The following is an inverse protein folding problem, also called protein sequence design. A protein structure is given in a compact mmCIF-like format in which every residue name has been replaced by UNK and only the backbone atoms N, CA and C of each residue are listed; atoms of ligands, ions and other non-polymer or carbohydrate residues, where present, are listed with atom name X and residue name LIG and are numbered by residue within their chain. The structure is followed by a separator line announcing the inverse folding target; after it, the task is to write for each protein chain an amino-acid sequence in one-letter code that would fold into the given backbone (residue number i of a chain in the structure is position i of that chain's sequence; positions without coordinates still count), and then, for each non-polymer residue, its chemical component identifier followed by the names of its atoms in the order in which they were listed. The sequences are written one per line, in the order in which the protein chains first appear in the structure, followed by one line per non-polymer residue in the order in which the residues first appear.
data_IF_138576885554
#
_entry.id   IF_138576885554
#
_cell.length_a   1.000
_cell.length_b   1.000
_cell.length_c   1.000
_cell.angle_alpha   90.00
_cell.angle_beta   90.00
_cell.angle_gamma   90.00
#
_symmetry.space_group_name_H-M   'P 1'
#
loop_
_entity.id
_entity.type
_entity.pdbx_description
1 polymer ?
#
# COMPACT_ATOMS: atom_id res chain seq x y z
N UNK A 1 47.66 29.97 -25.59
CA UNK A 1 46.82 28.56 -24.91
C UNK A 1 46.89 27.45 -25.94
N UNK A 2 47.03 26.30 -25.54
CA UNK A 2 47.61 24.50 -26.64
C UNK A 2 46.06 24.62 -26.89
N UNK A 3 45.58 24.72 -28.31
CA UNK A 3 44.36 24.05 -29.04
C UNK A 3 43.85 22.77 -28.33
N UNK A 4 44.57 22.19 -27.59
CA UNK A 4 44.20 20.83 -26.91
C UNK A 4 43.06 20.86 -25.72
N UNK A 5 43.51 22.11 -25.68
CA UNK A 5 42.87 22.26 -24.09
C UNK A 5 41.44 23.31 -24.62
N UNK A 6 41.24 23.76 -25.80
CA UNK A 6 40.55 24.61 -26.44
C UNK A 6 39.02 23.96 -26.51
N UNK A 7 40.28 22.68 -27.29
CA UNK A 7 39.19 21.71 -27.71
C UNK A 7 38.38 20.73 -26.79
N UNK A 8 38.89 20.50 -25.84
CA UNK A 8 38.59 19.98 -24.92
C UNK A 8 37.67 20.58 -23.84
N UNK A 9 37.66 21.69 -23.81
CA UNK A 9 36.80 22.29 -22.83
C UNK A 9 35.71 23.08 -24.04
N UNK A 10 36.04 22.73 -25.20
CA UNK A 10 34.72 22.60 -26.44
C UNK A 10 33.60 21.11 -26.44
N UNK A 11 34.86 20.90 -26.07
CA UNK A 11 33.94 18.74 -26.14
C UNK A 11 32.86 19.16 -24.49
N UNK A 12 33.35 19.30 -23.61
CA UNK A 12 33.15 19.62 -22.06
C UNK A 12 31.87 20.44 -22.02
N UNK A 13 32.07 21.53 -22.66
CA UNK A 13 30.27 22.38 -22.56
C UNK A 13 29.50 21.62 -23.87
N UNK A 14 30.16 21.37 -24.86
CA UNK A 14 28.98 20.28 -25.50
C UNK A 14 28.15 19.13 -24.81
N UNK A 15 28.75 18.30 -23.96
CA UNK A 15 28.37 17.20 -23.30
C UNK A 15 26.85 18.00 -22.21
N UNK A 16 27.78 19.24 -21.78
CA UNK A 16 26.74 19.95 -20.55
C UNK A 16 25.33 20.62 -21.14
N UNK A 17 25.73 21.23 -22.42
CA UNK A 17 24.91 21.64 -23.38
C UNK A 17 23.88 20.20 -23.73
N UNK A 18 24.55 19.54 -23.77
CA UNK A 18 23.13 18.02 -24.20
C UNK A 18 22.70 17.51 -22.78
N UNK A 19 23.48 17.19 -22.06
CA UNK A 19 22.95 16.96 -20.54
C UNK A 19 21.90 18.19 -20.13
N UNK A 20 22.07 19.14 -20.12
CA UNK A 20 20.75 20.11 -19.57
C UNK A 20 19.82 20.19 -20.03
N UNK A 21 20.30 20.30 -21.85
CA UNK A 21 19.44 20.00 -22.75
C UNK A 21 17.86 18.84 -22.99
N UNK A 22 18.89 17.59 -22.32
CA UNK A 22 18.10 16.48 -22.12
C UNK A 22 16.75 16.78 -20.72
N UNK A 23 17.71 17.36 -20.02
CA UNK A 23 17.04 17.49 -18.55
C UNK A 23 15.30 18.44 -18.93
N UNK A 24 15.88 19.86 -19.28
CA UNK A 24 15.02 20.59 -19.92
C UNK A 24 13.71 19.79 -20.96
N UNK A 25 13.92 19.17 -21.66
CA UNK A 25 13.31 18.18 -22.56
C UNK A 25 12.42 17.25 -21.48
N UNK A 26 12.99 16.57 -20.71
CA UNK A 26 12.25 15.84 -19.56
C UNK A 26 11.80 16.66 -18.16
N UNK A 27 11.57 17.85 -18.69
CA UNK A 27 11.08 18.46 -16.87
C UNK A 27 9.53 18.08 -16.46
N UNK A 28 8.57 17.79 -17.50
CA UNK A 28 7.46 17.19 -17.59
C UNK A 28 7.48 15.78 -17.47
N UNK A 29 8.26 14.68 -17.27
CA UNK A 29 8.18 13.35 -17.70
C UNK A 29 7.85 13.05 -16.45
N UNK A 30 7.09 12.30 -16.01
CA UNK A 30 6.73 11.42 -14.34
C UNK A 30 8.14 10.61 -14.20
N UNK A 31 8.47 10.83 -12.98
CA UNK A 31 9.23 10.19 -12.03
C UNK A 31 10.47 10.46 -12.73
N UNK A 32 10.81 11.42 -13.63
CA UNK A 32 12.10 11.93 -14.58
C UNK A 32 13.30 12.20 -13.52
N UNK A 33 14.44 11.60 -13.39
CA UNK A 33 15.61 12.18 -12.52
C UNK A 33 16.50 12.95 -13.36
N UNK A 34 16.95 14.03 -13.34
CA UNK A 34 17.23 15.08 -13.67
C UNK A 34 19.43 14.73 -13.52
N UNK A 35 19.88 14.63 -14.71
CA UNK A 35 21.33 14.27 -15.01
C UNK A 35 22.80 15.54 -14.79
N UNK A 36 23.52 15.33 -14.75
CA UNK A 36 24.44 16.64 -14.43
C UNK A 36 25.79 15.75 -14.58
N UNK A 37 26.47 16.75 -15.84
CA UNK A 37 27.95 16.25 -16.58
C UNK A 37 28.59 17.03 -15.16
N UNK A 38 29.46 15.89 -15.29
CA UNK A 38 30.87 15.73 -13.83
C UNK A 38 31.77 15.66 -14.69
N UNK A 39 33.03 16.80 -14.78
CA UNK A 39 34.45 16.81 -15.39
C UNK A 39 35.97 16.92 -14.03
N UNK A 40 36.26 16.32 -15.17
CA UNK A 40 37.74 16.34 -14.09
C UNK A 40 38.65 17.07 -14.93
N UNK A 41 39.70 17.72 -14.32
CA UNK A 41 40.79 17.94 -14.86
C UNK A 41 41.66 17.36 -14.97
N UNK A 42 42.90 17.54 -16.50
CA UNK A 42 43.49 16.80 -17.22
C UNK A 42 45.35 16.99 -16.91
N UNK A 43 45.90 16.47 -16.17
CA UNK A 43 47.21 16.83 -15.69
C UNK A 43 48.02 15.90 -16.33
N UNK A 44 49.12 16.69 -17.18
CA UNK A 44 49.99 15.89 -17.99
C UNK A 44 51.42 15.48 -16.64
N UNK A 45 51.34 14.08 -16.09
CA UNK A 45 52.03 13.75 -15.50
C UNK A 45 53.25 13.45 -15.99
N UNK A 46 54.59 14.48 -15.92
CA UNK A 46 55.97 14.18 -16.51
C UNK A 46 57.12 13.11 -14.56
N UNK A 47 57.80 12.20 -15.65
CA UNK A 47 58.57 11.67 -15.74
C UNK A 47 59.50 11.78 -14.01
N UNK A 48 59.35 13.26 -14.01
CA UNK A 48 60.43 14.70 -13.00
C UNK A 48 59.63 15.34 -12.03
N UNK A 49 58.19 14.67 -11.51
CA UNK A 49 57.56 15.50 -10.78
C UNK A 49 56.67 16.89 -11.53
N UNK A 50 55.70 17.00 -11.12
CA UNK A 50 54.75 18.53 -11.56
C UNK A 50 56.14 19.04 -11.16
N UNK A 51 56.59 20.40 -11.60
CA UNK A 51 56.67 21.63 -11.24
C UNK A 51 55.55 22.45 -10.59
N UNK A 52 56.01 23.70 -10.21
CA UNK A 52 55.42 24.84 -9.64
C UNK A 52 54.60 25.67 -10.68
N UNK A 53 55.05 25.51 -11.84
CA UNK A 53 54.74 26.06 -12.83
C UNK A 53 54.23 25.31 -14.33
N UNK A 54 53.32 24.07 -13.79
CA UNK A 54 52.90 23.11 -15.00
C UNK A 54 51.15 23.69 -15.10
N UNK A 55 51.13 23.91 -16.51
CA UNK A 55 49.41 24.34 -16.88
C UNK A 55 49.05 23.34 -17.13
N UNK A 56 47.34 23.01 -16.86
CA UNK A 56 46.93 22.20 -16.94
C UNK A 56 46.52 21.76 -18.36
N UNK A 57 46.37 20.50 -18.81
CA UNK A 57 46.39 19.99 -19.82
C UNK A 57 44.85 19.92 -20.61
N UNK A 58 43.73 20.65 -19.66
CA UNK A 58 42.25 20.70 -19.95
C UNK A 58 41.51 19.97 -19.19
N UNK A 59 39.96 19.94 -19.96
CA UNK A 59 38.78 19.01 -18.68
C UNK A 59 38.66 18.05 -19.59
N UNK A 60 38.14 16.87 -19.10
CA UNK A 60 37.43 15.61 -19.78
C UNK A 60 36.45 15.27 -18.97
N UNK A 61 35.05 15.05 -19.55
CA UNK A 61 33.79 14.07 -18.81
C UNK A 61 34.33 13.11 -18.04
N UNK A 62 34.14 12.71 -17.06
CA UNK A 62 34.05 11.76 -15.85
C UNK A 62 32.63 11.05 -15.90
N UNK A 63 31.76 11.43 -16.41
CA UNK A 63 30.65 10.55 -15.64
C UNK A 63 29.35 11.68 -15.91
N UNK A 64 27.99 11.06 -16.39
CA UNK A 64 27.02 11.84 -16.26
C UNK A 64 26.16 11.46 -15.06
N UNK A 65 26.17 11.92 -13.93
CA UNK A 65 25.76 11.36 -12.88
C UNK A 65 24.36 11.78 -12.84
N UNK A 66 23.39 10.82 -12.06
CA UNK A 66 21.95 10.89 -12.06
C UNK A 66 21.61 11.67 -10.77
N UNK A 67 20.60 12.50 -10.50
CA UNK A 67 20.54 12.98 -8.96
C UNK A 67 18.82 12.31 -8.67
N UNK A 68 19.31 11.46 -8.09
CA UNK A 68 17.60 10.88 -7.56
C UNK A 68 16.98 11.61 -6.66
N UNK A 69 17.43 12.94 -6.18
CA UNK A 69 16.50 13.60 -5.20
C UNK A 69 14.73 13.65 -5.50
N UNK A 70 14.03 13.63 -4.56
CA UNK A 70 12.78 13.51 -4.98
C UNK A 70 11.88 14.63 -5.51
N UNK A 71 11.12 14.67 -6.53
CA UNK A 71 10.50 15.42 -7.02
C UNK A 71 9.22 15.87 -6.36
N UNK A 72 8.18 16.97 -6.59
CA UNK A 72 7.09 17.44 -6.57
C UNK A 72 5.91 16.69 -6.37
N UNK A 73 5.08 16.38 -5.79
CA UNK A 73 4.33 15.34 -5.98
C UNK A 73 2.83 15.84 -6.39
N UNK A 74 2.55 15.71 -7.12
CA UNK A 74 1.07 16.03 -8.46
C UNK A 74 0.29 15.17 -7.94
N UNK A 75 -1.19 15.69 -7.24
CA UNK A 75 -2.36 14.79 -6.73
C UNK A 75 -2.83 14.68 -8.03
N UNK A 76 -3.91 13.12 -8.05
CA UNK A 76 -4.79 12.60 -9.39
C UNK A 76 -5.90 12.23 -8.60
N UNK A 77 -6.88 11.96 -9.66
CA UNK A 77 -8.21 11.45 -9.29
C UNK A 77 -7.86 9.58 -9.59
N UNK A 78 -6.71 9.22 -10.04
CA UNK A 78 -6.77 8.10 -10.36
C UNK A 78 -5.65 7.19 -8.97
N UNK A 79 -6.60 6.10 -8.43
CA UNK A 79 -5.85 5.53 -7.79
C UNK A 79 -4.67 4.71 -7.86
N UNK A 80 -4.55 4.26 -8.95
CA UNK A 80 -3.43 3.52 -9.76
C UNK A 80 -2.20 4.71 -10.09
N UNK A 81 -2.40 5.40 -9.88
CA UNK A 81 -1.05 6.53 -9.72
C UNK A 81 -0.70 6.64 -8.58
N UNK A 82 0.39 6.52 -8.50
CA UNK A 82 1.50 5.83 -6.72
C UNK A 82 2.61 7.11 -6.92
N UNK A 83 2.67 7.48 -5.87
CA UNK A 83 3.81 8.47 -5.74
C UNK A 83 4.87 7.45 -4.20
N UNK A 84 6.08 7.30 -4.40
CA UNK A 84 6.83 7.17 -3.42
C UNK A 84 7.30 8.61 -3.04
N UNK A 85 6.59 8.78 -1.16
CA UNK A 85 7.60 9.98 -0.38
C UNK A 85 8.66 9.13 0.26
N UNK A 86 9.97 9.83 -0.06
CA UNK A 86 10.80 9.52 0.07
C UNK A 86 11.87 8.71 -0.70
N UNK A 87 13.01 7.68 -0.02
CA UNK A 87 13.46 6.79 -1.02
C UNK A 87 12.61 5.58 -0.91
N UNK A 88 13.44 4.72 -2.51
CA UNK A 88 13.03 3.37 -2.80
C UNK A 88 12.89 3.63 -4.28
N UNK A 89 12.32 2.46 -4.79
CA UNK A 89 12.40 2.87 -6.32
C UNK A 89 10.91 1.61 -6.17
N UNK A 90 9.80 1.53 -7.00
CA UNK A 90 8.85 0.68 -7.78
C UNK A 90 9.62 -0.39 -8.40
N UNK A 91 9.06 -1.85 -7.38
CA UNK A 91 10.27 -3.07 -8.49
C UNK A 91 9.50 -3.61 -9.94
N UNK A 92 9.54 -3.99 -10.57
CA UNK A 92 9.39 -4.08 -11.98
C UNK A 92 9.67 -5.46 -12.61
N UNK A 93 8.84 -6.50 -12.54
CA UNK A 93 9.06 -7.52 -13.44
C UNK A 93 8.60 -7.90 -14.85
N UNK A 94 9.29 -8.60 -15.68
CA UNK A 94 8.95 -9.01 -16.71
C UNK A 94 8.25 -10.33 -16.60
N UNK A 95 7.89 -10.91 -15.59
CA UNK A 95 6.79 -12.13 -15.66
C UNK A 95 6.09 -12.34 -14.80
N UNK A 96 5.25 -12.95 -14.43
CA UNK A 96 4.43 -13.14 -13.38
C UNK A 96 4.88 -13.22 -12.15
N UNK A 97 5.90 -14.11 -12.22
CA UNK A 97 6.53 -14.87 -10.71
C UNK A 97 8.25 -14.88 -10.86
N UNK A 98 9.18 -14.04 -11.85
CA UNK A 98 10.07 -13.88 -11.78
C UNK A 98 10.54 -12.81 -10.54
N UNK A 99 11.64 -12.69 -10.54
CA UNK A 99 12.35 -11.76 -9.51
C UNK A 99 12.13 -10.30 -10.51
N UNK A 100 12.30 -9.05 -9.77
CA UNK A 100 12.06 -7.52 -10.25
C UNK A 100 13.81 -7.44 -10.53
N UNK A 101 13.37 -7.10 -12.07
CA UNK A 101 14.30 -6.78 -12.86
C UNK A 101 15.01 -5.45 -13.46
N UNK A 102 13.76 -4.69 -13.61
CA UNK A 102 13.31 -3.04 -13.86
C UNK A 102 12.85 -2.50 -12.42
N UNK A 103 13.38 -1.33 -12.08
CA UNK A 103 13.08 -0.58 -10.88
C UNK A 103 12.97 0.69 -11.47
N UNK A 104 11.67 1.79 -10.96
CA UNK A 104 11.20 2.97 -11.47
C UNK A 104 10.66 3.69 -10.35
N UNK A 105 10.71 5.21 -10.31
CA UNK A 105 9.88 6.37 -9.42
C UNK A 105 8.67 6.50 -10.63
N UNK A 106 8.10 6.12 -11.66
CA UNK A 106 6.99 6.28 -12.14
C UNK A 106 6.14 5.85 -11.97
N UNK A 107 5.06 6.05 -11.25
CA UNK A 107 3.89 5.25 -10.47
C UNK A 107 2.54 5.16 -11.30
N UNK A 108 2.58 6.18 -12.58
CA UNK A 108 1.83 5.38 -13.89
C UNK A 108 1.07 4.73 -14.25
N UNK A 109 0.57 3.45 -13.26
CA UNK A 109 0.23 2.06 -13.75
C UNK A 109 -1.56 2.18 -14.24
N UNK A 110 -1.58 1.21 -14.87
CA UNK A 110 -2.70 0.53 -15.12
C UNK A 110 -2.72 -0.94 -15.82
N UNK A 111 -4.45 -1.26 -15.36
CA UNK A 111 -4.98 -2.65 -15.31
C UNK A 111 -4.66 -3.26 -16.91
N UNK A 112 -4.06 -4.37 -16.70
CA UNK A 112 -4.12 -5.34 -18.02
C UNK A 112 -5.61 -5.85 -17.99
N UNK A 113 -5.70 -6.78 -19.22
CA UNK A 113 -7.06 -7.43 -19.30
C UNK A 113 -6.95 -8.98 -18.47
N UNK A 114 -6.27 -9.13 -17.86
CA UNK A 114 -6.26 -10.31 -17.28
C UNK A 114 -6.21 -9.92 -15.41
N UNK A 115 -6.23 -8.34 -14.93
CA UNK A 115 -6.25 -7.62 -13.64
C UNK A 115 -4.61 -7.33 -13.26
N UNK A 116 -3.79 -7.95 -13.76
CA UNK A 116 -2.66 -7.38 -13.31
C UNK A 116 -2.20 -5.57 -13.37
N UNK A 117 -1.41 -5.40 -12.15
CA UNK A 117 -0.76 -4.22 -12.57
C UNK A 117 0.38 -4.02 -13.57
N UNK A 118 0.58 -2.84 -14.26
CA UNK A 118 1.71 -2.99 -15.22
C UNK A 118 1.73 -1.80 -15.43
N UNK A 119 3.26 -1.14 -16.34
CA UNK A 119 3.16 0.15 -16.25
C UNK A 119 3.37 0.06 -18.15
N UNK A 120 3.35 1.13 -18.51
CA UNK A 120 3.58 2.16 -19.74
C UNK A 120 4.05 0.97 -21.10
N UNK A 121 4.90 0.12 -20.65
CA UNK A 121 6.28 -0.80 -21.25
C UNK A 121 4.96 -2.48 -20.89
N UNK A 122 4.11 -2.76 -20.32
CA UNK A 122 3.48 -3.83 -19.95
C UNK A 122 4.41 -4.69 -19.06
N UNK A 123 5.27 -3.92 -18.30
CA UNK A 123 6.12 -4.56 -17.28
C UNK A 123 5.12 -4.01 -15.77
N UNK A 124 5.18 -6.17 -15.07
CA UNK A 124 4.44 -6.43 -13.97
C UNK A 124 4.59 -5.67 -12.50
N UNK A 125 3.99 -4.92 -12.05
CA UNK A 125 4.30 -4.18 -10.66
C UNK A 125 4.61 -5.32 -9.44
N UNK A 126 5.78 -5.48 -9.36
CA UNK A 126 6.10 -6.22 -8.11
C UNK A 126 6.13 -6.16 -6.50
N UNK A 127 5.08 -7.18 -5.96
CA UNK A 127 5.27 -6.85 -4.94
C UNK A 127 5.12 -8.28 -4.11
N UNK A 128 4.17 -8.50 -2.55
CA UNK A 128 3.96 -9.56 -1.96
C UNK A 128 2.45 -9.83 -2.33
N UNK A 129 2.23 -10.65 -2.36
CA UNK A 129 0.24 -11.02 -2.65
C UNK A 129 -0.16 -11.51 -1.86
N UNK A 130 -1.50 -11.49 -1.52
CA UNK A 130 -2.58 -11.87 -0.10
C UNK A 130 -2.03 -13.18 0.40
N UNK A 131 -1.12 -14.17 -0.14
CA UNK A 131 -0.49 -15.55 0.42
C UNK A 131 0.67 -15.13 1.24
N UNK A 132 1.47 -13.57 0.22
CA UNK A 132 2.69 -13.55 0.72
C UNK A 132 3.73 -13.74 -0.19
N UNK A 133 3.47 -14.33 -0.97
CA UNK A 133 4.48 -14.97 -2.12
C UNK A 133 4.38 -13.74 -2.26
N UNK A 134 5.53 -13.48 -3.09
CA UNK A 134 5.86 -12.53 -4.34
C UNK A 134 6.04 -12.49 -5.50
N UNK A 135 5.52 -12.00 -6.25
CA UNK A 135 6.01 -11.83 -7.79
C UNK A 135 4.74 -10.72 -8.07
N UNK A 136 3.73 -10.65 -9.59
CA UNK A 136 2.80 -9.89 -9.98
C UNK A 136 1.66 -9.43 -8.88
N UNK A 137 1.29 -8.33 -8.81
CA UNK A 137 0.23 -7.74 -8.20
C UNK A 137 -0.70 -8.14 -9.06
N UNK A 138 -1.80 -8.65 -8.32
CA UNK A 138 -2.98 -9.02 -9.39
C UNK A 138 -4.64 -8.20 -8.99
N UNK A 139 -5.26 -7.34 -9.07
CA UNK A 139 -6.32 -6.92 -8.50
C UNK A 139 -7.40 -7.68 -9.22
N UNK A 140 -8.49 -8.73 -8.22
CA UNK A 140 -9.38 -9.59 -8.61
C UNK A 140 -10.73 -8.63 -8.33
N UNK A 141 -11.46 -7.94 -9.45
CA UNK A 141 -12.53 -7.35 -9.95
C UNK A 141 -13.51 -8.37 -9.96
N UNK A 142 -13.36 -9.23 -9.67
CA UNK A 142 -14.59 -10.74 -9.67
C UNK A 142 -15.63 -9.83 -8.20
N UNK A 143 -16.94 -10.20 -8.46
CA UNK A 143 -17.88 -10.61 -6.91
C UNK A 143 -17.31 -11.25 -5.90
N UNK A 144 -16.88 -10.23 -4.75
CA UNK A 144 -16.53 -10.78 -3.44
C UNK A 144 -17.50 -12.08 -3.17
N UNK A 145 -17.01 -12.52 -2.77
CA UNK A 145 -17.28 -14.15 -2.23
C UNK A 145 -18.03 -13.74 -0.67
N UNK A 146 -19.79 -14.24 -0.55
CA UNK A 146 -20.08 -14.02 0.24
C UNK A 146 -19.08 -14.95 1.91
N UNK A 147 -19.30 -14.43 2.59
CA UNK A 147 -18.97 -15.26 3.89
C UNK A 147 -19.92 -15.50 4.97
N UNK A 148 -19.87 -16.80 5.29
CA UNK A 148 -20.97 -17.16 6.22
C UNK A 148 -20.99 -16.76 7.70
N UNK A 149 -21.71 -16.06 8.46
CA UNK A 149 -21.64 -15.83 9.78
C UNK A 149 -20.76 -16.87 11.03
N UNK A 150 -19.85 -16.68 11.19
CA UNK A 150 -19.58 -17.53 12.67
C UNK A 150 -19.45 -17.37 13.54
N UNK A 151 -19.48 -15.94 14.11
CA UNK A 151 -19.46 -15.22 15.38
C UNK A 151 -20.43 -13.90 15.31
N UNK A 152 -21.10 -14.03 16.24
CA UNK A 152 -22.32 -13.16 17.18
C UNK A 152 -21.35 -12.56 18.16
N UNK A 153 -21.50 -11.40 17.97
CA UNK A 153 -20.60 -10.69 19.61
C UNK A 153 -21.69 -9.46 19.79
N UNK A 154 -22.20 -9.95 21.35
CA UNK A 154 -23.55 -9.44 22.40
C UNK A 154 -23.11 -8.47 23.12
N UNK A 155 -23.12 -7.68 23.08
CA UNK A 155 -22.89 -7.08 24.64
C UNK A 155 -24.17 -6.24 24.95
N UNK A 156 -24.66 -5.96 25.99
CA UNK A 156 -25.77 -5.91 26.13
C UNK A 156 -25.93 -5.82 27.90
N UNK A 157 -27.01 -4.75 28.27
CA UNK A 157 -27.20 -4.58 29.81
C UNK A 157 -28.78 -5.44 29.97
N UNK A 158 -28.67 -6.58 31.38
CA UNK A 158 -30.11 -7.18 31.68
C UNK A 158 -30.44 -6.52 32.84
N UNK A 159 -31.51 -6.36 33.15
CA UNK A 159 -32.20 -5.92 34.04
C UNK A 159 -31.65 -6.51 35.39
N UNK A 160 -31.20 -5.95 36.56
CA UNK A 160 -30.85 -6.70 37.54
C UNK A 160 -32.71 -6.98 38.60
N UNK A 161 -33.15 -6.02 38.19
CA UNK A 161 -34.72 -5.89 39.41
C UNK A 161 -35.47 -7.11 38.21
N UNK A 162 -35.45 -7.49 37.39
CA UNK A 162 -36.53 -8.25 36.71
C UNK A 162 -36.53 -9.85 37.46
N UNK A 163 -37.95 -9.68 37.59
CA UNK A 163 -38.31 -11.17 37.87
C UNK A 163 -38.59 -12.56 36.62
N UNK A 164 -38.68 -13.30 36.90
CA UNK A 164 -39.27 -14.36 35.97
C UNK A 164 -40.86 -14.21 35.26
N UNK A 165 -40.53 -14.12 33.91
CA UNK A 165 -41.39 -13.40 33.74
C UNK A 165 -43.11 -14.06 33.82
N UNK A 166 -44.23 -13.55 33.61
CA UNK A 166 -45.47 -13.69 34.26
C UNK A 166 -45.63 -15.12 33.35
N UNK A 167 -45.77 -15.29 32.36
CA UNK A 167 -46.07 -16.75 31.04
C UNK A 167 -45.12 -17.59 31.85
N UNK A 168 -45.41 -18.95 31.52
CA UNK A 168 -44.48 -20.14 31.59
C UNK A 168 -45.15 -21.37 31.20
N UNK A 169 -44.56 -21.80 30.14
CA UNK A 169 -43.06 -22.17 29.99
C UNK A 169 -42.59 -21.09 28.44
N UNK A 170 -41.64 -20.14 28.30
CA UNK A 170 -41.28 -19.55 27.45
C UNK A 170 -41.88 -19.84 26.21
N UNK A 171 -42.97 -19.08 25.19
CA UNK A 171 -43.26 -19.06 24.20
C UNK A 171 -42.52 -17.60 23.47
N UNK A 172 -42.06 -17.78 22.30
CA UNK A 172 -41.11 -16.67 21.79
C UNK A 172 -42.26 -15.77 20.62
N UNK A 173 -44.07 -16.16 20.59
CA UNK A 173 -44.89 -15.96 20.02
C UNK A 173 -46.05 -14.70 21.42
N UNK A 174 -45.73 -14.90 22.73
CA UNK A 174 -45.97 -14.23 23.80
C UNK A 174 -44.63 -13.38 24.60
N UNK A 175 -44.88 -11.80 24.62
CA UNK A 175 -44.10 -10.90 24.94
C UNK A 175 -44.25 -11.13 26.35
N UNK A 176 -45.21 -11.81 27.04
CA UNK A 176 -45.21 -12.18 28.88
C UNK A 176 -44.68 -12.84 28.72
N UNK A 177 -43.67 -13.57 28.28
CA UNK A 177 -43.24 -14.70 28.25
C UNK A 177 -41.48 -14.89 28.96
N UNK A 178 -41.05 -13.56 28.73
CA UNK A 178 -39.52 -12.93 28.34
C UNK A 178 -39.55 -11.59 28.51
N UNK A 179 -38.24 -10.78 29.37
CA UNK A 179 -37.67 -9.77 29.77
C UNK A 179 -37.41 -9.20 28.60
N UNK A 180 -36.70 -9.48 27.49
CA UNK A 180 -35.95 -8.71 26.73
C UNK A 180 -35.62 -9.48 25.59
N UNK A 181 -35.47 -8.80 24.22
CA UNK A 181 -35.54 -10.01 22.96
C UNK A 181 -34.54 -8.87 22.30
N UNK A 182 -33.56 -9.64 21.54
CA UNK A 182 -32.42 -8.98 20.57
C UNK A 182 -32.62 -9.88 18.84
N UNK A 183 -32.21 -8.74 17.82
CA UNK A 183 -32.27 -9.85 16.65
C UNK A 183 -31.52 -9.50 15.55
N UNK A 184 -30.15 -10.00 15.65
CA UNK A 184 -29.26 -10.12 14.52
C UNK A 184 -29.23 -10.49 13.35
N UNK A 185 -28.96 -9.89 12.21
CA UNK A 185 -28.86 -10.36 10.71
C UNK A 185 -28.01 -11.65 10.89
N UNK A 186 -27.62 -12.71 10.09
CA UNK A 186 -26.38 -13.72 9.85
C UNK A 186 -26.66 -14.33 8.66
N UNK A 187 -25.55 -13.89 7.74
CA UNK A 187 -25.43 -14.18 6.65
C UNK A 187 -24.87 -16.32 6.56
N UNK A 188 -25.53 -16.86 5.42
CA UNK A 188 -25.22 -18.53 5.24
C UNK A 188 -23.97 -18.26 4.34
N UNK A 189 -23.55 -19.48 3.98
CA UNK A 189 -22.29 -19.36 3.08
C UNK A 189 -22.39 -19.14 1.45
N UNK A 190 -24.28 -18.63 1.18
CA UNK A 190 -24.40 -18.31 0.03
C UNK A 190 -24.70 -16.92 -0.01
N UNK A 191 -24.35 -16.23 1.32
CA UNK A 191 -24.89 -14.91 1.48
C UNK A 191 -26.29 -14.59 1.81
N UNK A 192 -26.97 -15.38 2.06
CA UNK A 192 -28.46 -14.95 2.18
C UNK A 192 -28.64 -14.62 3.83
N UNK A 193 -29.29 -13.73 3.97
CA UNK A 193 -29.62 -13.26 5.03
C UNK A 193 -30.72 -14.20 5.84
N UNK A 194 -30.11 -14.68 7.57
CA UNK A 194 -30.83 -14.89 8.26
C UNK A 194 -30.94 -13.98 9.52
N UNK A 195 -32.80 -14.46 9.70
CA UNK A 195 -32.82 -13.25 11.03
C UNK A 195 -32.00 -14.22 12.61
N UNK A 196 -31.61 -13.98 13.23
CA UNK A 196 -31.47 -14.76 14.68
C UNK A 196 -32.04 -13.97 15.96
N UNK A 197 -32.73 -14.48 16.48
CA UNK A 197 -33.51 -13.55 17.24
C UNK A 197 -33.38 -14.30 18.37
N UNK A 198 -32.50 -13.43 20.02
CA UNK A 198 -32.15 -14.32 21.03
C UNK A 198 -33.17 -13.41 21.81
N UNK A 199 -33.73 -14.80 23.06
CA UNK A 199 -35.04 -14.39 23.68
C UNK A 199 -34.12 -14.01 25.46
N UNK A 200 -34.41 -13.60 26.54
CA UNK A 200 -33.65 -12.81 27.19
C UNK A 200 -35.19 -13.27 28.91
N UNK A 201 -34.47 -14.33 29.58
CA UNK A 201 -35.50 -14.81 30.49
C UNK A 201 -35.22 -14.85 31.60
N UNK A 202 -35.41 -14.38 32.60
CA UNK A 202 -35.10 -14.06 34.01
C UNK A 202 -35.27 -15.14 35.15
N UNK A 203 -34.26 -16.04 35.69
CA UNK A 203 -34.47 -17.25 36.35
C UNK A 203 -34.93 -16.50 38.29
N UNK A 204 -34.51 -15.14 38.22
CA UNK A 204 -34.99 -14.58 39.75
C UNK A 204 -36.76 -14.59 39.97
N UNK A 205 -36.36 -14.87 40.94
CA UNK A 205 -36.11 -15.32 42.72
C UNK A 205 -35.49 -16.97 42.69
N UNK A 206 -35.86 -17.86 41.21
CA UNK A 206 -35.73 -19.21 41.49
C UNK A 206 -34.24 -19.33 42.29
N UNK A 207 -33.14 -19.10 41.15
CA UNK A 207 -32.22 -18.88 40.98
C UNK A 207 -31.52 -17.08 40.55
N UNK A 208 -31.13 -16.60 41.49
CA UNK A 208 -30.74 -14.79 41.46
C UNK A 208 -29.53 -14.64 40.58
N UNK A 209 -29.68 -13.99 40.12
CA UNK A 209 -28.62 -13.70 38.89
C UNK A 209 -28.17 -14.24 37.78
N UNK A 210 -29.17 -15.62 37.72
CA UNK A 210 -29.05 -16.25 36.55
C UNK A 210 -30.13 -15.89 34.80
N UNK A 211 -29.87 -15.60 34.06
CA UNK A 211 -30.84 -15.80 32.93
C UNK A 211 -30.32 -16.87 31.57
N UNK A 212 -31.79 -17.20 31.77
CA UNK A 212 -31.68 -17.97 29.99
C UNK A 212 -31.87 -17.35 29.13
N UNK A 213 -31.41 -17.92 27.39
CA UNK A 213 -31.16 -17.64 26.35
C UNK A 213 -31.54 -18.13 25.10
N UNK A 214 -32.90 -18.24 24.70
CA UNK A 214 -33.06 -18.86 23.67
C UNK A 214 -33.04 -17.92 22.31
N UNK A 215 -32.66 -19.05 21.46
CA UNK A 215 -32.20 -18.51 20.41
C UNK A 215 -32.93 -18.86 19.12
N UNK A 216 -33.50 -18.17 18.32
CA UNK A 216 -34.19 -18.74 17.34
C UNK A 216 -33.84 -18.29 15.71
N UNK A 217 -33.79 -18.67 14.91
CA UNK A 217 -33.37 -18.30 13.47
C UNK A 217 -34.51 -18.83 12.53
N UNK A 218 -34.83 -17.32 12.42
CA UNK A 218 -36.32 -17.53 11.23
C UNK A 218 -37.48 -17.57 11.81
N UNK A 219 -37.20 -17.71 12.71
CA UNK A 219 -38.50 -18.20 13.87
C UNK A 219 -38.41 -19.77 14.42
N UNK A 220 -37.45 -20.39 13.52
CA UNK A 220 -37.28 -22.09 14.39
C UNK A 220 -36.16 -21.81 15.41
N UNK A 221 -36.69 -22.79 16.09
CA UNK A 221 -35.38 -23.01 17.33
C UNK A 221 -33.77 -23.81 16.81
N UNK A 222 -33.31 -22.25 17.39
CA UNK A 222 -31.44 -22.57 16.69
C UNK A 222 -30.80 -24.37 16.95
N UNK A 223 -31.09 -24.38 18.35
CA UNK A 223 -30.66 -25.35 18.93
C UNK A 223 -32.02 -26.81 18.94
N UNK A 224 -31.78 -27.72 18.35
CA UNK A 224 -32.51 -28.90 18.17
C UNK A 224 -33.70 -29.74 19.55
N UNK A 225 -32.99 -29.26 20.62
CA UNK A 225 -33.69 -29.47 21.64
C UNK A 225 -34.20 -28.31 22.99
N UNK A 226 -34.06 -27.28 21.76
CA UNK A 226 -34.88 -26.09 22.91
C UNK A 226 -34.12 -25.60 24.07
N UNK A 227 -33.06 -26.28 24.24
CA UNK A 227 -31.86 -25.57 25.43
C UNK A 227 -31.78 -23.96 25.48
N UNK A 228 -32.20 -23.51 26.56
CA UNK A 228 -31.50 -22.21 26.63
C UNK A 228 -29.87 -21.84 27.09
N UNK A 229 -29.35 -21.26 26.52
CA UNK A 229 -27.91 -20.72 27.20
C UNK A 229 -28.12 -19.96 28.73
N UNK A 230 -27.22 -20.72 29.47
CA UNK A 230 -27.38 -20.07 30.93
C UNK A 230 -26.29 -18.86 30.69
N UNK A 231 -26.70 -17.68 31.36
CA UNK A 231 -25.94 -17.02 31.61
C UNK A 231 -26.22 -16.50 33.22
N UNK A 232 -24.75 -16.42 34.30
CA UNK A 232 -24.46 -16.08 35.29
C UNK A 232 -23.51 -15.52 36.17
N UNK A 233 -24.29 -14.66 36.58
CA UNK A 233 -23.38 -13.22 37.07
C UNK A 233 -23.46 -13.24 38.25
N UNK A 234 -22.22 -12.37 38.66
CA UNK A 234 -21.88 -12.30 40.08
C UNK A 234 -22.20 -11.20 40.56
N UNK A 235 -22.42 -10.78 42.16
CA UNK A 235 -22.61 -9.55 42.74
C UNK A 235 -22.72 -8.14 42.40
N UNK A 236 -21.90 -8.15 41.57
CA UNK A 236 -21.10 -7.05 41.03
C UNK A 236 -21.85 -6.67 39.45
N UNK A 237 -22.25 -7.99 39.16
CA UNK A 237 -23.20 -7.68 37.54
C UNK A 237 -22.18 -8.26 36.42
N UNK A 238 -21.28 -8.87 37.03
CA UNK A 238 -20.45 -9.18 35.82
C UNK A 238 -20.58 -10.65 35.41
N UNK A 239 -20.66 -11.07 34.18
CA UNK A 239 -20.98 -12.26 33.45
C UNK A 239 -19.44 -13.11 33.93
N UNK A 240 -20.11 -14.32 35.03
CA UNK A 240 -18.78 -15.12 35.68
C UNK A 240 -18.85 -16.85 34.72
N UNK A 241 -20.09 -16.92 33.89
CA UNK A 241 -20.36 -18.65 33.34
C UNK A 241 -21.22 -18.30 32.21
N UNK A 242 -21.15 -18.89 31.15
CA UNK A 242 -22.02 -19.16 30.47
C UNK A 242 -22.28 -20.87 30.22
N UNK A 243 -23.55 -21.35 29.69
CA UNK A 243 -24.02 -22.76 30.16
C UNK A 243 -22.64 -23.47 31.17
N UNK A 244 -22.80 -22.96 32.07
CA UNK A 244 -22.06 -23.59 33.49
C UNK A 244 -20.82 -23.59 33.64
N UNK A 245 -19.96 -23.25 32.19
CA UNK A 245 -18.72 -22.60 32.10
C UNK A 245 -18.11 -21.40 32.21
N UNK A 246 -16.99 -21.81 33.10
CA UNK A 246 -16.39 -20.24 34.05
C UNK A 246 -14.82 -20.00 33.05
N UNK A 247 -15.21 -20.52 31.95
CA UNK A 247 -13.47 -20.59 30.97
C UNK A 247 -13.25 -19.72 29.81
N UNK A 248 -15.05 -19.53 29.45
CA UNK A 248 -15.39 -18.60 28.44
C UNK A 248 -16.58 -17.81 28.27
N UNK A 249 -16.28 -17.19 28.02
CA UNK A 249 -17.89 -16.02 27.87
C UNK A 249 -18.57 -16.33 26.71
N UNK A 250 -18.34 -17.89 25.49
CA UNK A 250 -18.51 -17.44 24.50
C UNK A 250 -19.45 -19.48 24.72
N UNK A 251 -20.37 -19.34 23.85
CA UNK A 251 -20.90 -20.45 23.31
C UNK A 251 -21.20 -21.15 21.81
N UNK A 252 -20.77 -22.03 21.74
CA UNK A 252 -20.64 -22.98 20.55
C UNK A 252 -21.98 -23.31 20.38
N UNK A 253 -22.24 -23.31 18.83
CA UNK A 253 -23.97 -24.02 18.91
C UNK A 253 -23.93 -25.10 18.24
N UNK A 254 -24.66 -26.03 17.98
CA UNK A 254 -24.12 -27.39 16.89
C UNK A 254 -24.97 -26.42 15.49
N UNK A 255 -24.38 -27.02 14.84
CA UNK A 255 -24.58 -27.02 13.46
C UNK A 255 -25.81 -26.72 12.79
N UNK A 256 -26.80 -25.72 12.17
CA UNK A 256 -27.87 -25.56 11.87
C UNK A 256 -28.21 -25.93 10.66
N UNK A 257 -28.53 -26.29 10.31
CA UNK A 257 -29.00 -27.00 8.97
C UNK A 257 -29.57 -25.59 7.80
N UNK A 258 -28.84 -25.55 7.33
CA UNK A 258 -29.92 -24.33 5.97
C UNK A 258 -30.19 -25.01 4.82
N UNK A 259 -31.49 -25.27 4.17
CA UNK A 259 -31.66 -25.63 2.75
C UNK A 259 -31.07 -25.18 1.56
N UNK A 260 -29.91 -25.93 0.98
CA UNK A 260 -29.42 -25.30 -0.35
C UNK A 260 -28.39 -24.95 -0.01
N UNK A 261 -27.32 -24.18 1.20
CA UNK A 261 -26.48 -24.07 1.75
C UNK A 261 -25.84 -24.81 2.59
N UNK A 262 -24.33 -24.57 2.86
CA UNK A 262 -23.74 -24.98 3.85
C UNK A 262 -23.92 -24.92 5.67
N UNK A 263 -24.46 -26.08 6.31
CA UNK A 263 -25.15 -25.60 8.18
C UNK A 263 -23.92 -24.49 8.64
N UNK A 264 -25.26 -23.92 9.02
CA UNK A 264 -24.86 -22.31 9.92
C UNK A 264 -24.18 -22.73 11.15
N UNK A 265 -22.89 -22.59 11.87
CA UNK A 265 -22.31 -23.04 12.58
C UNK A 265 -22.22 -21.05 13.62
N UNK A 266 -22.41 -21.20 14.66
CA UNK A 266 -22.31 -19.99 15.03
C UNK A 266 -21.83 -19.91 16.66
N UNK A 267 -21.12 -19.45 16.93
CA UNK A 267 -20.30 -18.74 18.18
C UNK A 267 -20.73 -17.18 19.02
N UNK A 268 -21.29 -17.25 19.91
CA UNK A 268 -21.79 -16.16 20.59
C UNK A 268 -20.94 -15.80 21.82
N UNK A 269 -20.67 -15.00 21.68
CA UNK A 269 -19.77 -13.97 22.69
C UNK A 269 -20.09 -12.73 23.20
N UNK A 270 -20.38 -12.93 24.59
CA UNK A 270 -21.26 -12.14 25.74
C UNK A 270 -20.42 -11.53 26.61
N UNK A 271 -18.71 -11.41 26.45
CA UNK A 271 -17.75 -11.31 26.89
C UNK A 271 -18.41 -9.62 27.80
N UNK A 272 -19.18 -8.98 26.96
CA UNK A 272 -19.10 -7.44 27.52
C UNK A 272 -20.69 -6.76 28.15
N UNK A 273 -21.17 -8.37 28.33
CA UNK A 273 -22.89 -8.69 28.74
C UNK A 273 -22.79 -8.33 30.21
N UNK A 274 -23.52 -7.25 30.61
CA UNK A 274 -23.56 -7.02 32.45
C UNK A 274 -25.25 -7.00 33.26
N UNK A 275 -25.27 -7.19 34.29
CA UNK A 275 -26.51 -7.02 34.42
C UNK A 275 -26.68 -5.87 35.79
N UNK A 276 -26.95 -4.71 35.64
CA UNK A 276 -27.11 -3.98 36.12
C UNK A 276 -29.00 -2.81 36.65
N UNK A 277 -29.01 -2.58 37.38
CA UNK A 277 -30.30 -2.10 38.03
C UNK A 277 -30.81 -0.89 36.80
N UNK A 278 -30.91 -1.50 35.80
CA UNK A 278 -31.29 -0.29 34.27
C UNK A 278 -31.65 -1.01 33.25
N UNK A 279 -32.64 -0.62 32.78
CA UNK A 279 -33.75 -0.51 31.65
C UNK A 279 -32.78 -1.82 30.77
N UNK A 280 -33.79 -3.08 30.05
CA UNK A 280 -32.76 -3.61 29.22
C UNK A 280 -32.22 -2.71 28.30
N UNK A 281 -30.91 -3.17 27.51
CA UNK A 281 -30.14 -2.29 26.74
C UNK A 281 -29.27 -2.50 25.90
N UNK A 282 -28.88 -2.94 24.48
CA UNK A 282 -28.34 -3.35 24.01
C UNK A 282 -27.44 -2.32 23.52
N UNK A 283 -25.82 -2.81 23.86
CA UNK A 283 -24.27 -1.39 24.09
C UNK A 283 -23.82 -1.70 22.78
N UNK A 284 -23.63 -2.88 22.10
CA UNK A 284 -23.28 -3.37 21.33
C UNK A 284 -23.54 -4.59 20.19
N UNK A 285 -23.84 -4.81 18.81
CA UNK A 285 -23.34 -6.16 18.48
C UNK A 285 -23.20 -5.84 16.95
N UNK A 286 -22.56 -6.80 17.26
CA UNK A 286 -21.71 -7.09 15.77
C UNK A 286 -21.89 -8.81 15.18
N UNK A 287 -21.65 -8.89 13.79
CA UNK A 287 -21.03 -10.07 13.68
C UNK A 287 -19.94 -10.10 12.02
N UNK A 288 -19.59 -11.09 11.73
CA UNK A 288 -18.66 -11.46 10.73
C UNK A 288 -18.81 -11.61 9.37
N UNK A 289 -20.07 -12.06 9.28
CA UNK A 289 -20.93 -12.37 8.26
C UNK A 289 -21.36 -11.31 7.54
N UNK A 290 -20.71 -11.33 5.53
CA UNK A 290 -21.56 -10.40 4.54
C UNK A 290 -22.27 -11.68 3.49
N UNK A 291 -22.67 -10.65 2.72
CA UNK A 291 -23.52 -11.03 1.34
C UNK A 291 -22.07 -10.84 0.34
N UNK A 292 -22.48 -11.29 -0.83
CA UNK A 292 -22.05 -11.20 -2.09
C UNK A 292 -21.38 -9.56 -2.49
N UNK A 293 -20.55 -9.06 -2.64
CA UNK A 293 -20.15 -7.65 -3.01
C UNK A 293 -19.80 -7.87 -4.24
N UNK A 294 -20.39 -6.48 -4.74
CA UNK A 294 -19.71 -6.15 -6.02
C UNK A 294 -18.49 -4.76 -6.33
N UNK A 295 -17.53 -5.48 -6.94
CA UNK A 295 -16.40 -4.52 -6.70
C UNK A 295 -16.75 -2.71 -6.73
N UNK A 296 -16.43 -2.48 -5.94
CA UNK A 296 -16.69 -0.27 -6.22
C UNK A 296 -15.29 -0.26 -6.46
N UNK A 297 -13.96 -0.55 -6.20
CA UNK A 297 -12.80 0.16 -6.15
C UNK A 297 -11.81 -0.23 -5.23
N UNK A 298 -10.60 0.34 -6.19
CA UNK A 298 -9.32 -0.14 -5.19
C UNK A 298 -8.80 1.25 -3.75
N UNK A 299 -8.23 0.95 -3.12
CA UNK A 299 -7.75 1.63 -2.15
C UNK A 299 -5.82 1.04 -1.78
N UNK A 300 -5.07 1.71 -1.53
CA UNK A 300 -3.91 2.03 -1.06
C UNK A 300 -3.42 2.33 0.07
N UNK A 301 -2.89 1.81 1.05
CA UNK A 301 -2.75 2.61 2.26
C UNK A 301 -1.12 2.69 2.25
N UNK A 302 -0.52 4.15 2.90
CA UNK A 302 0.98 4.48 3.13
C UNK A 302 1.70 3.56 3.46
N UNK A 303 1.18 2.20 3.68
CA UNK A 303 1.91 1.44 4.13
C UNK A 303 2.00 -0.11 2.25
N UNK A 304 1.36 0.63 1.75
CA UNK A 304 1.49 -0.11 0.17
C UNK A 304 0.32 -1.33 0.45
N UNK A 305 0.10 -1.49 0.90
CA UNK A 305 -1.59 -2.34 0.94
C UNK A 305 -2.38 -2.19 0.36
N UNK A 306 -2.89 -2.57 -0.71
CA UNK A 306 -3.93 -3.01 -1.50
C UNK A 306 -5.14 -3.47 -1.01
N UNK A 307 -5.93 -2.66 -1.27
CA UNK A 307 -7.54 -3.56 -1.09
C UNK A 307 -8.60 -3.22 -2.05
N UNK A 308 -9.45 -4.62 -2.26
CA UNK A 308 -10.11 -4.61 -3.15
C UNK A 308 -11.41 -4.37 -2.54
N UNK A 309 -12.19 -2.83 -2.61
CA UNK A 309 -13.67 -2.66 -1.53
C UNK A 309 -14.75 -2.89 -2.42
N UNK A 310 -15.45 -3.46 -2.13
CA UNK A 310 -16.80 -4.62 -2.08
C UNK A 310 -18.01 -3.13 -1.83
N UNK A 311 -19.18 -3.50 -2.42
CA UNK A 311 -20.41 -2.95 -2.19
C UNK A 311 -21.48 -3.26 -0.52
N UNK A 312 -20.85 -4.27 -0.19
CA UNK A 312 -21.00 -4.94 1.54
C UNK A 312 -20.34 -4.11 2.57
N UNK A 313 -19.84 -3.00 1.55
CA UNK A 313 -18.74 -2.40 2.76
C UNK A 313 -17.42 -3.36 3.14
N UNK A 314 -17.24 -4.29 2.85
CA UNK A 314 -16.39 -5.68 2.90
C UNK A 314 -14.78 -4.92 2.20
N UNK A 315 -13.59 -5.32 2.42
CA UNK A 315 -12.44 -4.73 2.36
C UNK A 315 -11.19 -5.73 2.21
N UNK A 316 -11.06 -6.49 0.65
CA UNK A 316 -9.93 -7.59 0.85
C UNK A 316 -8.72 -7.69 0.19
N UNK A 317 -7.93 -7.82 1.01
CA UNK A 317 -5.74 -7.27 0.66
C UNK A 317 -5.88 -8.43 -0.39
N UNK A 318 -5.35 -7.62 -1.23
CA UNK A 318 -4.69 -8.20 -2.90
C UNK A 318 -3.67 -8.24 -2.68
N UNK A 319 -2.53 -7.43 -1.77
CA UNK A 319 -1.44 -8.27 -1.67
C UNK A 319 -0.38 -6.93 -1.14
N UNK A 320 0.74 -6.47 -1.42
CA UNK A 320 1.66 -5.33 -0.98
C UNK A 320 2.75 -4.76 -1.38
N UNK A 321 2.81 -3.64 -1.89
CA UNK A 321 4.09 -2.76 -3.17
C UNK A 321 5.59 -3.70 -2.35
N UNK A 322 6.14 -4.11 -3.14
CA UNK A 322 7.33 -4.26 -2.93
C UNK A 322 8.30 -3.01 -3.51
N UNK A 323 8.59 -1.93 -2.17
CA UNK A 323 10.17 -1.36 -2.90
C UNK A 323 11.70 -1.65 -2.89
N UNK A 324 12.39 -1.23 -3.77
CA UNK A 324 13.53 -1.59 -4.01
C UNK A 324 14.74 -0.36 -3.17
N UNK A 325 15.51 -0.64 -2.80
CA UNK A 325 16.31 0.25 -2.43
C UNK A 325 17.82 -0.46 -2.85
N UNK A 326 19.02 0.42 -3.36
CA UNK A 326 20.41 0.06 -3.44
C UNK A 326 21.25 1.12 -2.61
N UNK A 327 22.22 -0.12 -2.61
CA UNK A 327 23.21 0.97 -1.58
C UNK A 327 23.92 1.80 -2.37
N UNK A 328 24.36 1.75 -3.41
CA UNK A 328 24.51 3.10 -4.62
C UNK A 328 23.61 3.07 -6.05
N UNK A 329 23.17 4.23 -5.70
CA UNK A 329 21.53 4.14 -6.71
C UNK A 329 22.63 5.01 -7.79
N UNK A 330 24.07 5.75 -8.03
CA UNK A 330 24.76 6.25 -8.54
C UNK A 330 24.54 4.75 -9.84
N UNK A 331 24.98 3.26 -9.39
CA UNK A 331 25.43 2.24 -10.15
C UNK A 331 24.49 2.05 -10.65
N UNK A 332 22.92 2.60 -10.70
CA UNK A 332 21.86 1.86 -11.49
C UNK A 332 22.42 2.43 -13.20
N UNK A 333 22.08 0.84 -14.02
CA UNK A 333 22.14 1.18 -15.36
C UNK A 333 20.69 1.61 -15.90
N UNK A 334 20.55 2.71 -16.97
CA UNK A 334 19.61 3.63 -17.22
C UNK A 334 19.11 2.33 -18.44
N UNK A 335 17.54 1.69 -18.49
CA UNK A 335 16.94 0.98 -19.57
C UNK A 335 16.22 2.01 -20.56
N UNK A 336 16.26 3.29 -20.42
CA UNK A 336 14.75 4.20 -20.98
C UNK A 336 13.66 4.38 -19.66
N UNK A 337 12.95 5.23 -20.34
CA UNK A 337 11.60 5.23 -20.08
C UNK A 337 11.67 5.55 -18.76
N UNK A 338 12.49 6.13 -17.76
CA UNK A 338 12.08 6.24 -16.25
C UNK A 338 12.34 5.59 -15.77
N UNK A 339 12.93 4.10 -16.38
CA UNK A 339 13.84 2.69 -15.48
C UNK A 339 15.12 2.38 -15.52
N UNK A 340 15.28 1.60 -14.64
CA UNK A 340 16.52 1.14 -14.40
C UNK A 340 16.81 -0.02 -14.00
N UNK A 341 17.97 -0.86 -13.96
CA UNK A 341 18.62 -2.19 -13.49
C UNK A 341 19.46 -1.94 -12.74
N UNK A 342 19.60 -3.19 -11.70
CA UNK A 342 20.95 -3.26 -10.88
C UNK A 342 22.08 -4.10 -11.48
N UNK A 343 23.08 -3.17 -11.37
CA UNK A 343 24.49 -3.41 -11.61
C UNK A 343 24.98 -3.85 -10.73
N UNK A 344 26.48 -4.62 -10.96
CA UNK A 344 27.53 -5.32 -9.73
C UNK A 344 28.13 -3.77 -8.99
N UNK A 345 27.98 -2.59 -9.53
CA UNK A 345 28.42 -1.14 -8.85
C UNK A 345 27.37 -0.54 -7.99
N UNK A 346 25.84 -1.11 -8.56
CA UNK A 346 24.88 -0.70 -7.58
C UNK A 346 24.91 -1.27 -6.31
N UNK A 347 24.98 -2.83 -6.32
CA UNK A 347 24.85 -3.63 -5.31
C UNK A 347 23.47 -4.44 -5.53
N UNK A 348 22.99 -5.37 -4.93
CA UNK A 348 22.06 -5.91 -5.18
C UNK A 348 20.63 -5.33 -4.63
N UNK A 349 19.84 -5.61 -5.35
CA UNK A 349 18.18 -4.54 -4.74
C UNK A 349 18.20 -5.44 -3.02
N UNK A 350 17.67 -4.31 -2.61
CA UNK A 350 17.52 -4.63 -1.10
C UNK A 350 15.66 -4.48 -1.06
N UNK A 351 14.59 -5.58 -1.30
CA UNK A 351 13.35 -5.34 -1.23
C UNK A 351 12.66 -4.85 0.15
N UNK A 352 11.88 -4.52 0.51
CA UNK A 352 11.08 -4.02 1.43
C UNK A 352 9.72 -3.45 1.18
N UNK A 353 8.56 -3.39 2.51
CA UNK A 353 7.70 -3.01 2.55
C UNK A 353 7.53 -1.31 2.61
N UNK A 354 6.95 -0.53 2.02
CA UNK A 354 6.90 1.16 2.28
C UNK A 354 6.98 1.43 3.46
N UNK A 355 7.65 2.08 4.04
CA UNK A 355 7.91 2.93 5.40
C UNK A 355 8.51 1.82 6.57
N UNK A 356 9.22 0.86 5.96
CA UNK A 356 10.21 0.01 6.45
C UNK A 356 11.38 -0.06 6.33
N UNK A 357 12.52 -0.68 6.72
CA UNK A 357 14.15 -0.52 6.37
C UNK A 357 14.52 1.21 5.55
N UNK A 358 14.04 2.20 6.22
CA UNK A 358 14.28 3.44 5.61
C UNK A 358 14.50 3.99 3.98
N UNK A 359 12.80 2.79 3.75
CA UNK A 359 11.82 3.07 3.33
C UNK A 359 11.13 4.18 2.91
N UNK A 360 10.90 4.70 1.82
CA UNK A 360 9.48 5.44 1.85
C UNK A 360 8.34 5.10 2.32
N UNK A 361 7.25 6.13 2.37
CA UNK A 361 6.09 5.42 2.55
C UNK A 361 5.22 5.88 0.74
N UNK A 362 4.29 5.15 0.62
CA UNK A 362 3.49 4.92 -0.84
C UNK A 362 2.29 6.14 -0.42
N UNK A 363 2.19 6.83 -1.64
CA UNK A 363 0.97 7.87 -1.58
C UNK A 363 0.18 7.30 -2.90
N UNK A 364 -1.42 7.01 -3.07
CA UNK A 364 -2.08 6.91 -3.72
C UNK A 364 -2.94 7.91 -3.99
N UNK A 365 -2.93 8.17 -5.80
CA UNK A 365 -3.69 9.14 -6.31
C UNK A 365 -2.38 10.27 -6.16
N UNK A 366 -1.33 9.66 -6.28
CA UNK A 366 -0.35 10.91 -6.64
C UNK A 366 0.69 10.64 -7.76
N UNK A 367 1.52 11.29 -8.28
CA UNK A 367 2.68 11.41 -9.25
C UNK A 367 3.50 12.00 -8.89
N UNK A 368 5.22 11.53 -9.03
CA UNK A 368 6.38 12.05 -8.35
C UNK A 368 6.41 13.00 -10.08
N UNK A 369 6.98 13.71 -10.02
CA UNK A 369 6.79 14.97 -11.10
C UNK A 369 8.13 14.94 -11.11
N UNK A 370 9.17 15.30 -12.73
CA UNK A 370 10.59 15.76 -12.84
C UNK A 370 10.85 16.15 -11.79
N UNK A 371 11.99 15.85 -11.14
CA UNK A 371 13.11 17.06 -10.12
C UNK A 371 14.02 17.88 -10.80
N UNK A 372 13.50 18.66 -11.94
CA UNK A 372 13.86 19.42 -13.20
C UNK A 372 13.19 20.69 -12.60
N UNK A 373 14.60 21.76 -12.10
CA UNK A 373 13.88 23.04 -12.22
C UNK A 373 14.47 23.99 -13.47
N UNK A 374 13.06 24.20 -14.48
CA UNK A 374 12.99 24.75 -15.67
C UNK A 374 13.86 25.54 -15.99
N UNK A 375 13.43 26.94 -14.46
CA UNK A 375 14.31 28.39 -14.91
C UNK A 375 15.77 27.94 -14.63
N UNK A 376 16.45 27.23 -13.35
CA UNK A 376 18.21 26.93 -13.13
C UNK A 376 18.40 25.98 -14.75
N UNK A 377 17.86 25.27 -15.06
CA UNK A 377 18.12 25.28 -16.32
C UNK A 377 18.50 25.24 -17.49
N UNK A 378 17.28 26.23 -17.44
CA UNK A 378 17.43 27.28 -18.45
C UNK A 378 18.70 28.59 -18.57
N UNK A 379 18.60 28.85 -17.09
CA UNK A 379 19.88 29.60 -16.80
C UNK A 379 20.89 29.01 -16.96
N UNK A 380 21.60 27.73 -16.88
CA UNK A 380 22.37 26.69 -17.20
C UNK A 380 22.97 26.70 -18.46
N UNK A 381 21.84 26.48 -19.43
CA UNK A 381 22.04 26.24 -20.69
C UNK A 381 22.58 27.72 -20.99
N UNK A 382 22.28 28.70 -20.66
CA UNK A 382 23.13 29.90 -21.58
C UNK A 382 24.58 29.82 -20.94
N UNK A 383 24.80 29.81 -19.81
CA UNK A 383 25.73 29.37 -19.14
C UNK A 383 27.07 28.55 -19.91
N UNK A 384 26.41 27.51 -20.28
CA UNK A 384 26.76 26.40 -20.70
C UNK A 384 27.55 26.85 -22.45
N UNK A 385 26.21 27.33 -23.21
CA UNK A 385 26.42 28.31 -24.24
C UNK A 385 27.40 28.94 -24.66
N UNK A 386 27.46 29.97 -23.50
CA UNK A 386 28.84 31.07 -23.15
C UNK A 386 29.89 30.16 -23.25
N UNK A 387 30.05 29.39 -22.64
CA UNK A 387 31.28 28.46 -22.36
C UNK A 387 31.61 27.98 -23.52
N UNK A 388 30.64 27.39 -24.38
CA UNK A 388 30.78 26.58 -25.15
C UNK A 388 31.65 27.36 -27.25
N UNK A 389 31.08 28.97 -26.74
CA UNK A 389 31.41 30.09 -27.86
C UNK A 389 32.74 30.83 -27.51
N UNK A 390 32.97 30.43 -26.11
CA UNK A 390 34.32 31.13 -25.57
C UNK A 390 35.55 30.38 -26.01
N UNK A 391 35.36 29.06 -26.08
CA UNK A 391 36.57 28.30 -25.93
C UNK A 391 36.29 27.94 -28.11
N UNK A 392 35.18 27.78 -28.71
CA UNK A 392 35.28 28.25 -30.53
C UNK A 392 36.03 29.34 -30.57
N UNK A 393 35.69 30.82 -29.68
CA UNK A 393 36.73 32.06 -30.07
C UNK A 393 37.94 31.92 -29.67
N UNK A 394 38.40 30.70 -28.43
CA UNK A 394 40.07 30.74 -28.50
C UNK A 394 40.14 30.07 -29.61
N UNK A 395 39.21 28.88 -29.87
CA UNK A 395 40.24 27.92 -31.40
C UNK A 395 40.04 29.18 -32.26
N UNK A 396 39.35 29.98 -32.74
CA UNK A 396 39.79 30.55 -34.15
C UNK A 396 40.85 31.48 -33.39
N UNK A 397 40.68 31.99 -32.50
CA UNK A 397 42.14 33.22 -32.66
C UNK A 397 43.39 32.55 -32.24
N UNK A 398 43.66 30.97 -31.97
CA UNK A 398 44.61 30.29 -31.95
C UNK A 398 45.12 29.79 -34.07
N UNK A 399 43.74 29.90 -34.91
CA UNK A 399 44.04 29.30 -36.05
C UNK A 399 44.60 30.88 -36.28
N UNK A 400 43.74 32.10 -35.96
CA UNK A 400 44.90 33.04 -36.72
C UNK A 400 46.05 33.90 -36.28
N UNK A 401 46.93 33.39 -35.00
CA UNK A 401 47.59 33.57 -34.54
C UNK A 401 48.75 32.13 -35.62
N UNK A 402 48.15 31.26 -35.68
CA UNK A 402 49.01 30.08 -36.70
C UNK A 402 49.12 30.57 -37.79
N UNK A 403 47.97 31.19 -38.37
CA UNK A 403 48.42 31.83 -40.12
C UNK A 403 49.23 33.23 -39.85
N UNK A 404 49.02 33.49 -38.87
CA UNK A 404 50.16 35.00 -38.75
C UNK A 404 51.27 34.41 -38.67
N UNK A 405 51.72 33.45 -38.40
CA UNK A 405 53.31 33.17 -37.97
C UNK A 405 53.58 31.95 -39.22
N UNK A 406 52.58 31.64 -39.86
CA UNK A 406 52.96 31.01 -41.39
C UNK A 406 53.39 32.13 -42.61
N UNK A 407 52.18 33.36 -42.41
CA UNK A 407 52.90 34.44 -43.25
C UNK A 407 53.71 35.29 -43.05
N UNK A 408 54.48 35.28 -41.89
CA UNK A 408 55.61 36.02 -41.87
C UNK A 408 57.21 35.02 -41.76
N UNK A 409 57.00 34.09 -42.62
CA UNK A 409 58.01 33.50 -43.43
C UNK A 409 57.73 33.48 -44.95
#
# INVERSE_FOLDING_TARGET
MSFATALSGLSAASADLQTTGNNIANANTVGFKKSRAEFADVYASSFFGSGKTTIGSGVRLTDVAQIHSQGTLEYTDNVLDIAISGRGFFSLSDDLNSEPTAFTRNGAFQLDKEGYIVNDQGKYLFGWRADFSQGALKINTDKGKPQATDEVKLALNLNAADTTPATTPFDPTDVSSYNGASSATVYDSLGNPHTITSYFVSQNPTTPNTWDVYQYIDGNVLDAGNNPITLEFDTNGTLIKVNGSSSSNKMNYASYPIPGAEDLTVTYDFTDTTQYNSKFSINSMSQNGFPAGDFTGLEINDSGVLFSRFSNGNAERIGQLALARFQNEQGLAKLGNTTWAETSVSGEKILGAPGENNLGTVQSGALESSNVDLSKQLVHLIVAQQSYQANAQTISTEDQVIQTLLNLR
#
